data_IF_526318636853
#
_entry.id   IF_526318636853
#
_cell.length_a   1.000
_cell.length_b   1.000
_cell.length_c   1.000
_cell.angle_alpha   90.00
_cell.angle_beta   90.00
_cell.angle_gamma   90.00
#
_symmetry.space_group_name_H-M   'P 1'
#
loop_
_entity.id
_entity.type
_entity.pdbx_description
1 polymer ?
#
# COMPACT_ATOMS: atom_id res chain seq x y z
N UNK A 1 -4.65 -8.24 -18.88
CA UNK A 1 -4.38 -6.70 -18.11
C UNK A 1 -4.24 -7.22 -16.78
N UNK A 2 -2.45 -6.85 -16.49
CA UNK A 2 -2.04 -6.48 -15.14
C UNK A 2 -2.66 -5.81 -14.23
N UNK A 3 -3.19 -6.09 -13.17
CA UNK A 3 -3.89 -5.23 -12.17
C UNK A 3 -2.76 -4.76 -11.16
N UNK A 4 -2.42 -3.90 -11.67
CA UNK A 4 -1.94 -2.69 -11.28
C UNK A 4 -2.50 -2.11 -9.77
N UNK A 5 -2.29 -2.64 -8.97
CA UNK A 5 -3.09 -1.89 -7.58
C UNK A 5 -2.76 -0.16 -7.50
N UNK A 6 -3.61 0.12 -8.02
CA UNK A 6 -3.71 1.31 -8.06
C UNK A 6 -3.56 2.47 -6.69
N UNK A 7 -2.14 2.18 -5.88
CA UNK A 7 -1.91 2.59 -4.57
C UNK A 7 -1.87 4.08 -4.94
N UNK A 8 -2.58 4.46 -3.87
CA UNK A 8 -2.99 6.25 -3.18
C UNK A 8 -2.13 6.92 -2.47
N UNK A 9 -1.23 8.05 -2.54
CA UNK A 9 -0.36 8.68 -1.39
C UNK A 9 -1.05 8.81 -0.06
N UNK A 10 -0.48 7.76 0.55
CA UNK A 10 -0.89 7.62 2.38
C UNK A 10 -1.22 6.14 2.35
N UNK A 11 -1.53 4.86 1.28
CA UNK A 11 -1.87 3.86 1.47
C UNK A 11 -0.92 3.19 1.96
N UNK A 12 -1.47 2.50 3.05
CA UNK A 12 -0.44 1.44 3.50
C UNK A 12 -0.07 0.04 2.53
N UNK A 13 1.25 -0.32 2.42
CA UNK A 13 1.55 -1.25 1.51
C UNK A 13 2.88 -2.13 2.04
N UNK A 14 2.56 -3.64 2.19
CA UNK A 14 3.96 -4.75 2.79
C UNK A 14 4.84 -4.82 1.54
N UNK A 15 5.87 -4.84 1.52
CA UNK A 15 6.84 -5.63 0.89
C UNK A 15 6.87 -6.82 1.02
N UNK A 16 6.83 -7.11 -0.85
CA UNK A 16 6.39 -8.79 -0.52
C UNK A 16 7.54 -9.92 -0.23
N UNK A 17 9.10 -9.13 -0.08
CA UNK A 17 10.20 -9.84 0.67
C UNK A 17 10.38 -9.91 1.65
N UNK A 18 9.99 -8.17 2.66
CA UNK A 18 10.63 -8.53 3.68
C UNK A 18 9.18 -8.49 4.59
N UNK A 19 8.18 -8.50 4.54
CA UNK A 19 6.87 -8.17 5.07
C UNK A 19 6.74 -7.26 5.65
N UNK A 20 7.33 -6.17 5.29
CA UNK A 20 7.14 -4.64 6.03
C UNK A 20 6.37 -3.72 5.76
N UNK A 21 5.56 -3.58 6.87
CA UNK A 21 4.33 -1.83 6.33
C UNK A 21 5.39 -0.77 5.99
N UNK A 22 4.80 -0.55 5.25
CA UNK A 22 4.99 0.56 4.74
C UNK A 22 4.12 1.83 4.14
N UNK A 23 4.27 3.05 4.42
CA UNK A 23 3.56 4.26 3.67
C UNK A 23 3.76 4.23 1.87
N UNK A 24 2.94 3.98 0.93
CA UNK A 24 3.04 4.27 -0.55
C UNK A 24 3.07 6.18 -0.37
N UNK A 25 3.92 6.75 -0.84
CA UNK A 25 3.73 8.31 -1.10
C UNK A 25 3.40 8.59 -2.64
N UNK A 26 4.38 8.05 -3.65
CA UNK A 26 3.69 8.19 -4.99
C UNK A 26 3.88 7.05 -5.87
N UNK A 27 3.83 7.23 -7.34
CA UNK A 27 4.19 6.41 -8.06
C UNK A 27 5.22 6.92 -9.13
N UNK A 28 6.26 6.23 -9.18
CA UNK A 28 7.39 6.95 -9.94
C UNK A 28 8.08 5.84 -11.20
N UNK A 29 6.97 5.98 -12.18
CA UNK A 29 6.64 4.87 -13.59
C UNK A 29 6.29 3.63 -13.15
N UNK A 30 7.36 2.47 -12.73
CA UNK A 30 7.55 1.08 -12.48
C UNK A 30 7.85 1.21 -11.46
N UNK A 31 8.20 2.12 -10.75
CA UNK A 31 8.48 1.75 -8.88
C UNK A 31 7.76 2.97 -8.24
N UNK A 32 7.42 3.41 -7.29
CA UNK A 32 7.16 3.46 -5.99
C UNK A 32 7.80 4.26 -4.83
N UNK A 33 7.70 4.91 -4.40
CA UNK A 33 8.16 5.98 -3.09
C UNK A 33 7.77 5.35 -1.91
N UNK A 34 7.79 4.71 -1.38
CA UNK A 34 7.61 4.49 0.13
C UNK A 34 7.94 5.14 1.12
N UNK A 35 7.70 5.27 2.40
CA UNK A 35 8.30 5.69 3.44
C UNK A 35 7.77 4.55 4.40
N UNK A 36 8.71 4.19 5.34
CA UNK A 36 8.19 3.70 6.82
C UNK A 36 9.27 3.78 7.93
N UNK A 37 8.72 3.44 9.25
CA UNK A 37 9.17 3.66 10.55
C UNK A 37 10.37 2.64 10.94
N UNK A 38 11.21 2.30 11.36
CA UNK A 38 12.53 1.30 11.83
C UNK A 38 12.30 1.18 13.50
N UNK A 39 11.85 2.17 14.10
CA UNK A 39 11.94 2.30 15.32
C UNK A 39 12.60 3.55 15.90
N UNK A 40 13.61 3.64 15.18
CA UNK A 40 14.40 4.80 15.42
C UNK A 40 14.29 6.25 14.16
N UNK A 41 14.46 6.41 13.23
CA UNK A 41 13.89 7.15 12.19
C UNK A 41 12.92 6.69 11.22
N UNK A 42 12.37 7.63 10.36
CA UNK A 42 11.77 7.82 8.99
C UNK A 42 12.53 7.20 8.07
N UNK A 43 12.39 6.15 7.49
CA UNK A 43 13.23 5.56 6.24
C UNK A 43 12.41 6.01 5.03
N UNK A 44 12.99 6.10 3.66
CA UNK A 44 12.18 6.55 2.40
C UNK A 44 12.80 6.07 1.63
N UNK A 45 12.73 5.10 0.59
CA UNK A 45 13.15 4.66 -0.36
C UNK A 45 12.34 4.49 -1.60
N UNK A 46 12.68 3.72 -2.91
CA UNK A 46 12.11 3.32 -4.09
C UNK A 46 11.72 1.97 -4.06
N UNK A 47 10.51 1.55 -4.46
CA UNK A 47 10.54 0.27 -4.60
C UNK A 47 10.05 -0.18 -6.13
N UNK A 48 10.39 -1.54 -6.38
CA UNK A 48 8.98 -1.93 -7.55
C UNK A 48 7.66 -1.93 -6.73
N UNK A 49 6.59 -1.28 -8.29
CA UNK A 49 5.41 -1.05 -7.95
C UNK A 49 5.06 -2.51 -7.57
N UNK A 50 5.83 -3.96 -8.63
CA UNK A 50 5.39 -5.43 -8.63
C UNK A 50 5.99 -6.08 -6.89
N UNK A 51 6.62 -5.53 -6.16
CA UNK A 51 7.36 -5.90 -5.08
C UNK A 51 6.11 -5.56 -3.58
N UNK A 52 5.31 -4.74 -3.96
CA UNK A 52 4.77 -3.91 -3.38
C UNK A 52 3.19 -4.86 -2.90
N UNK A 53 2.29 -4.82 -2.32
CA UNK A 53 1.57 -5.89 -1.84
C UNK A 53 0.46 -4.78 -1.01
N UNK A 54 -1.06 -5.33 -1.11
CA UNK A 54 -1.62 -4.63 0.04
C UNK A 54 -1.42 -5.39 1.34
N UNK A 55 -1.39 -4.70 2.35
CA UNK A 55 -1.54 -5.81 3.28
C UNK A 55 -2.70 -6.50 3.29
N UNK A 56 -3.06 -7.29 3.97
CA UNK A 56 -4.73 -7.79 4.22
C UNK A 56 -5.01 -6.75 4.89
N UNK A 57 -5.93 -6.59 4.02
CA UNK A 57 -7.65 -5.56 4.38
C UNK A 57 -8.15 -6.66 4.69
N UNK A 58 -8.17 -6.67 6.90
CA UNK A 58 -9.58 -6.79 7.19
C UNK A 58 -10.77 -6.24 6.32
N UNK A 59 -11.69 -7.55 6.10
CA UNK A 59 -12.26 -6.64 4.90
C UNK A 59 -12.90 -5.20 5.52
N UNK A 60 -12.79 -4.05 4.57
CA UNK A 60 -13.64 -2.86 4.94
C UNK A 60 -15.20 -3.46 5.30
N UNK A 61 -15.66 -4.19 6.66
CA UNK A 61 -17.48 -4.51 6.44
C UNK A 61 -17.78 -3.41 5.87
N UNK A 62 -18.26 -4.42 4.16
CA UNK A 62 -19.29 -3.31 3.69
C UNK A 62 -20.36 -3.27 4.07
N UNK A 63 -20.43 -1.97 5.08
CA UNK A 63 -21.85 -1.22 5.68
C UNK A 63 -22.21 -0.92 4.63
N UNK A 64 -22.70 -1.31 3.54
CA UNK A 64 -23.78 -0.95 2.88
C UNK A 64 -24.89 -0.83 3.18
N UNK A 65 -25.90 -0.31 3.79
CA UNK A 65 -26.86 0.16 4.15
C UNK A 65 -27.52 0.36 3.35
N UNK A 66 -27.67 -0.64 1.97
CA UNK A 66 -28.83 0.27 1.30
C UNK A 66 -30.04 -0.43 1.68
N UNK A 67 -31.46 0.24 2.83
CA UNK A 67 -32.17 0.18 3.68
C UNK A 67 -33.19 1.28 3.14
N UNK A 68 -33.25 1.49 1.89
CA UNK A 68 -34.93 2.11 1.33
C UNK A 68 -35.83 1.81 1.92
N UNK A 69 -36.67 2.91 2.63
CA UNK A 69 -37.90 3.00 2.86
C UNK A 69 -38.42 3.59 2.38
#
# INVERSE_FOLDING_TARGET
>A
MSAGASFKAGDKVVHASSNQIMVFLKADGEDAVCEWFDGKKNNRDKFALAALTTPPQRAAVGFRVSGRR
#
